data_IF_348198547850
#
_entry.id   IF_348198547850
#
_cell.length_a   1.000
_cell.length_b   1.000
_cell.length_c   1.000
_cell.angle_alpha   90.00
_cell.angle_beta   90.00
_cell.angle_gamma   90.00
#
_symmetry.space_group_name_H-M   'P 1'
#
loop_
_entity.id
_entity.type
_entity.pdbx_description
1 polymer ?
#
# COMPACT_ATOMS: atom_id res chain seq x y z
N UNK A 1 -2.72 22.37 -17.12
CA UNK A 1 -3.55 21.70 -17.20
C UNK A 1 -2.50 20.34 -18.11
N UNK A 2 -2.11 19.40 -17.18
CA UNK A 2 -1.28 18.44 -17.55
C UNK A 2 -2.54 17.41 -18.91
N UNK A 3 -2.16 17.28 -20.04
CA UNK A 3 -2.50 16.34 -20.93
C UNK A 3 -2.45 14.92 -20.18
N UNK A 4 -4.03 14.86 -20.17
CA UNK A 4 -4.70 13.57 -19.72
C UNK A 4 -4.34 12.54 -20.78
N UNK A 5 -3.79 12.31 -21.50
CA UNK A 5 -3.12 10.92 -22.28
C UNK A 5 -4.32 9.46 -22.06
N UNK A 6 -4.95 9.52 -22.93
CA UNK A 6 -6.13 8.25 -22.63
C UNK A 6 -5.13 7.17 -22.24
N UNK A 7 -4.96 6.53 -21.28
CA UNK A 7 -4.05 5.14 -21.05
C UNK A 7 -4.41 3.98 -20.97
N UNK A 8 -5.58 3.98 -21.77
CA UNK A 8 -6.78 2.79 -21.87
C UNK A 8 -6.00 1.06 -22.16
N UNK A 9 -4.95 1.24 -23.06
CA UNK A 9 -4.28 0.18 -23.70
C UNK A 9 -3.46 -0.22 -22.98
N UNK A 10 -2.34 0.83 -22.14
CA UNK A 10 -1.06 0.96 -21.44
C UNK A 10 -1.29 -0.29 -20.28
N UNK A 11 -2.53 -0.04 -19.24
CA UNK A 11 -3.28 -0.70 -18.14
C UNK A 11 -3.40 -2.20 -18.76
N UNK A 12 -3.63 -2.50 -19.76
CA UNK A 12 -3.74 -3.78 -19.77
C UNK A 12 -2.55 -4.78 -20.39
N UNK A 13 -1.64 -3.91 -21.21
CA UNK A 13 -0.38 -4.27 -22.07
C UNK A 13 0.61 -3.68 -21.62
N UNK A 14 1.43 -3.69 -20.20
CA UNK A 14 2.59 -2.99 -20.16
C UNK A 14 4.10 -3.23 -20.96
N UNK A 15 4.41 -2.25 -21.57
CA UNK A 15 5.08 -1.68 -22.43
C UNK A 15 6.47 -3.02 -21.84
N UNK A 16 6.61 -3.03 -20.85
CA UNK A 16 7.86 -3.97 -20.61
C UNK A 16 7.07 -5.41 -20.07
N UNK A 17 7.66 -6.67 -20.24
CA UNK A 17 7.08 -7.86 -19.71
C UNK A 17 7.92 -8.86 -19.93
N UNK A 18 7.93 -10.07 -19.25
CA UNK A 18 9.15 -10.92 -19.24
C UNK A 18 8.51 -11.67 -20.49
N UNK A 19 9.55 -12.45 -20.90
CA UNK A 19 9.05 -13.19 -22.22
C UNK A 19 8.24 -14.49 -22.01
N UNK A 20 6.95 -14.95 -22.84
CA UNK A 20 6.32 -16.26 -22.37
C UNK A 20 5.13 -15.62 -21.81
N UNK A 21 4.76 -14.37 -21.09
CA UNK A 21 3.46 -13.90 -20.53
C UNK A 21 2.99 -12.50 -21.64
N UNK A 22 1.87 -13.16 -22.95
CA UNK A 22 1.26 -12.70 -23.86
C UNK A 22 -0.36 -12.36 -23.68
N UNK A 23 -0.61 -12.57 -22.51
CA UNK A 23 -2.04 -12.60 -22.33
C UNK A 23 -2.49 -11.35 -21.79
N UNK A 24 -3.79 -9.88 -21.62
CA UNK A 24 -3.80 -9.14 -21.33
C UNK A 24 -3.82 -9.02 -19.87
N UNK A 25 -3.80 -8.19 -18.69
CA UNK A 25 -4.04 -7.60 -17.47
C UNK A 25 -5.31 -7.92 -17.49
N UNK A 26 -6.22 -8.56 -16.40
CA UNK A 26 -7.49 -7.86 -16.56
C UNK A 26 -7.46 -7.28 -15.45
N UNK A 27 -8.74 -6.72 -15.56
CA UNK A 27 -9.15 -5.54 -14.57
C UNK A 27 -10.03 -6.45 -13.46
N UNK A 28 -9.77 -6.17 -11.98
CA UNK A 28 -10.53 -6.52 -11.25
C UNK A 28 -10.52 -5.42 -9.90
N UNK A 29 -11.75 -5.23 -9.27
CA UNK A 29 -12.35 -4.97 -8.14
C UNK A 29 -11.18 -5.18 -6.88
N UNK A 30 -10.69 -3.89 -6.31
CA UNK A 30 -9.84 -4.14 -4.55
C UNK A 30 -10.80 -5.12 -4.29
N UNK A 31 -11.96 -5.38 -3.67
CA UNK A 31 -12.96 -6.19 -3.44
C UNK A 31 -13.33 -7.57 -3.62
N UNK A 32 -12.39 -7.88 -4.76
CA UNK A 32 -12.44 -9.10 -5.54
C UNK A 32 -11.60 -9.98 -4.96
N UNK A 33 -10.32 -8.98 -4.95
CA UNK A 33 -8.74 -9.95 -4.01
C UNK A 33 -7.86 -9.68 -3.28
N UNK A 34 -9.30 -8.66 -1.98
CA UNK A 34 -8.87 -8.35 -0.07
C UNK A 34 -9.80 -7.72 -0.18
N UNK A 35 -9.69 -8.34 0.91
CA UNK A 35 -10.79 -7.79 2.33
C UNK A 35 -11.02 -7.07 3.02
N UNK A 36 -11.75 -6.09 3.93
CA UNK A 36 -11.34 -5.39 4.80
C UNK A 36 -11.28 -6.17 5.55
N UNK A 37 -10.38 -5.33 6.72
CA UNK A 37 -9.87 -5.63 7.90
C UNK A 37 -10.67 -4.33 9.24
N UNK A 38 -11.13 -5.43 9.66
CA UNK A 38 -12.22 -4.26 10.50
C UNK A 38 -11.64 -4.82 11.80
N UNK A 39 -10.99 -6.08 12.29
CA UNK A 39 -10.92 -7.00 13.37
C UNK A 39 -9.85 -5.84 14.49
N UNK A 40 -10.64 -5.41 15.52
CA UNK A 40 -9.72 -4.60 16.98
C UNK A 40 -9.04 -5.71 17.80
N UNK A 41 -8.23 -4.35 18.21
CA UNK A 41 -7.60 -5.04 19.11
C UNK A 41 -7.86 -4.83 20.44
N UNK A 42 -9.09 -5.87 20.77
CA UNK A 42 -10.29 -5.66 21.62
C UNK A 42 -10.09 -6.38 23.10
N UNK A 43 -8.80 -7.59 22.55
CA UNK A 43 -8.02 -8.37 24.33
C UNK A 43 -7.19 -7.99 24.57
N UNK A 44 -6.01 -6.57 23.72
CA UNK A 44 -4.94 -5.85 23.60
C UNK A 44 -4.31 -6.92 23.35
N UNK A 45 -4.35 -7.68 22.26
CA UNK A 45 -3.56 -8.86 22.05
C UNK A 45 -2.12 -8.26 21.55
N UNK A 46 -1.85 -7.12 21.41
CA UNK A 46 -0.78 -5.95 21.07
C UNK A 46 -0.62 -4.85 21.30
N UNK A 47 0.78 -4.34 22.54
CA UNK A 47 0.59 -2.79 22.83
C UNK A 47 1.41 -2.44 21.81
N UNK A 48 2.00 -2.90 20.66
CA UNK A 48 2.50 -2.22 19.99
C UNK A 48 2.07 -0.99 19.03
N UNK A 49 1.72 0.15 19.01
CA UNK A 49 1.16 1.28 18.15
C UNK A 49 1.65 1.35 16.91
N UNK A 50 1.01 0.97 15.67
CA UNK A 50 1.71 1.13 14.36
C UNK A 50 1.32 2.89 13.90
N UNK A 51 2.29 3.21 13.07
CA UNK A 51 2.18 4.41 12.36
C UNK A 51 2.68 3.91 10.67
N UNK A 52 2.01 4.55 9.47
CA UNK A 52 2.40 4.71 8.13
C UNK A 52 3.54 5.68 7.97
N UNK A 53 4.65 4.98 7.69
CA UNK A 53 5.71 6.08 7.04
C UNK A 53 5.53 5.63 5.44
N UNK A 54 5.29 6.27 4.71
CA UNK A 54 5.28 6.82 2.97
C UNK A 54 6.23 5.88 2.29
N UNK A 55 7.92 6.21 3.43
CA UNK A 55 8.51 5.81 2.80
C UNK A 55 9.53 4.44 3.47
N UNK A 56 9.22 4.16 4.55
CA UNK A 56 9.96 3.30 5.60
C UNK A 56 8.79 2.06 6.04
N UNK A 57 7.24 1.73 5.17
CA UNK A 57 6.40 1.50 5.50
C UNK A 57 5.44 1.39 6.79
N UNK A 58 5.23 -0.16 7.40
CA UNK A 58 4.06 -0.10 8.41
C UNK A 58 5.49 0.06 9.49
N UNK A 59 5.31 0.64 10.90
CA UNK A 59 6.47 1.01 11.95
C UNK A 59 6.10 1.62 12.87
N UNK A 60 6.60 0.82 14.01
CA UNK A 60 6.48 1.85 15.37
C UNK A 60 6.65 3.00 15.64
N UNK A 61 5.30 3.06 15.88
CA UNK A 61 4.60 4.77 16.37
C UNK A 61 5.63 5.04 17.19
N UNK A 62 6.08 5.29 18.18
CA UNK A 62 6.79 5.33 18.99
C UNK A 62 8.40 5.93 19.07
N UNK A 63 9.25 4.66 18.01
CA UNK A 63 10.33 4.94 17.72
C UNK A 63 10.37 5.74 16.73
N UNK A 64 9.16 5.86 15.62
CA UNK A 64 9.27 6.68 14.83
C UNK A 64 9.23 8.21 15.14
N UNK A 65 8.52 8.67 16.09
CA UNK A 65 7.88 9.78 16.33
C UNK A 65 8.65 10.17 17.53
N UNK A 66 9.66 9.39 18.47
CA UNK A 66 10.43 9.29 19.51
C UNK A 66 9.34 10.44 20.84
N UNK A 67 7.88 9.72 20.25
CA UNK A 67 7.03 10.26 22.03
C UNK A 67 5.73 8.82 21.07
N UNK A 68 4.84 8.84 22.67
CA UNK A 68 3.70 8.35 22.31
C UNK A 68 2.60 9.87 22.00
N UNK A 69 2.12 8.93 20.67
CA UNK A 69 0.87 9.53 20.01
C UNK A 69 -0.39 8.41 20.21
N UNK A 70 -0.15 7.10 20.24
CA UNK A 70 -1.52 6.48 20.22
C UNK A 70 -2.43 7.00 21.69
N UNK A 71 -3.20 6.31 21.85
CA UNK A 71 -3.79 6.19 22.71
C UNK A 71 -3.64 5.24 24.21
N UNK A 72 -3.58 5.51 25.49
CA UNK A 72 -3.27 4.48 26.35
C UNK A 72 -3.74 3.35 25.58
N UNK A 73 -5.34 3.48 25.84
CA UNK A 73 -6.29 2.38 25.20
C UNK A 73 -6.21 2.59 23.74
N UNK A 74 -5.84 1.22 23.72
CA UNK A 74 -5.72 0.78 21.75
C UNK A 74 -7.04 -0.43 21.43
N UNK A 75 -7.49 -0.94 23.10
CA UNK A 75 -8.95 -1.53 22.50
C UNK A 75 -9.49 -1.65 21.36
N UNK A 76 -9.61 -0.69 20.74
CA UNK A 76 -10.48 0.38 19.81
C UNK A 76 -9.84 0.28 18.15
N UNK A 77 -8.32 -0.08 18.60
CA UNK A 77 -7.73 -0.04 17.06
C UNK A 77 -8.13 -0.83 16.44
N UNK A 78 -7.62 -1.01 15.23
CA UNK A 78 -7.46 -2.31 14.45
C UNK A 78 -6.43 -2.92 14.23
N UNK A 79 -6.39 -4.47 14.72
CA UNK A 79 -5.45 -5.00 14.76
C UNK A 79 -4.99 -5.66 13.73
N UNK A 80 -3.99 -5.10 13.31
CA UNK A 80 -3.23 -5.78 11.93
C UNK A 80 -2.61 -6.67 11.99
N UNK A 81 -2.36 -7.74 11.25
CA UNK A 81 -1.28 -8.88 11.45
C UNK A 81 -0.30 -8.87 9.93
N UNK A 82 1.01 -9.50 10.14
CA UNK A 82 2.15 -9.53 9.01
C UNK A 82 1.34 -9.91 8.08
N UNK A 83 1.34 -9.58 7.11
CA UNK A 83 1.01 -10.07 5.99
C UNK A 83 0.14 -8.88 5.38
N UNK A 84 -0.65 -8.30 6.06
CA UNK A 84 -2.14 -7.05 5.95
C UNK A 84 -1.50 -5.91 5.64
N UNK A 85 -2.49 -5.42 5.11
CA UNK A 85 -1.95 -3.78 4.27
C UNK A 85 -2.77 -2.95 4.80
N UNK A 86 -2.22 -1.94 4.36
CA UNK A 86 -3.18 -0.67 5.60
C UNK A 86 -2.42 0.68 4.68
N UNK A 87 -3.79 1.21 3.94
CA UNK A 87 -3.66 2.70 3.43
C UNK A 87 -3.76 4.12 4.27
N UNK A 88 -2.79 4.68 4.20
CA UNK A 88 -2.68 5.68 5.06
C UNK A 88 -3.55 7.12 3.79
N UNK A 89 -4.03 7.71 4.26
CA UNK A 89 -5.18 8.49 3.39
C UNK A 89 -4.42 9.52 3.09
N UNK A 90 -3.33 10.06 3.86
CA UNK A 90 -2.55 11.85 4.32
C UNK A 90 -1.37 12.11 3.24
N UNK A 91 -2.00 13.41 2.77
CA UNK A 91 -0.30 13.30 1.88
C UNK A 91 0.68 13.92 3.03
N UNK A 92 1.37 13.04 1.87
CA UNK A 92 3.37 13.43 2.23
C UNK A 92 4.10 13.74 0.96
N UNK A 93 5.48 14.29 1.20
CA UNK A 93 5.91 14.20 0.04
C UNK A 93 5.99 13.32 -0.82
N UNK A 94 5.58 13.29 -2.24
CA UNK A 94 5.79 12.32 -3.16
C UNK A 94 5.05 11.38 -3.24
N UNK A 95 3.93 11.71 -2.16
CA UNK A 95 2.75 10.37 -2.21
C UNK A 95 1.30 11.48 -1.97
N UNK A 96 1.01 12.37 -3.04
CA UNK A 96 0.11 13.39 -3.14
C UNK A 96 -1.41 12.39 -2.97
N UNK A 97 -1.42 10.96 -3.29
CA UNK A 97 -2.59 10.27 -2.80
C UNK A 97 -2.57 9.74 -1.25
N UNK A 98 -1.72 9.59 -0.59
CA UNK A 98 -1.30 8.70 0.58
C UNK A 98 -0.39 7.54 0.03
N UNK A 99 -0.65 6.89 0.98
CA UNK A 99 0.60 5.36 0.41
C UNK A 99 -0.12 4.78 1.59
N UNK A 100 -0.06 3.25 0.68
CA UNK A 100 -0.11 1.65 0.97
C UNK A 100 0.59 0.89 1.44
N UNK A 101 0.53 0.18 2.56
CA UNK A 101 1.68 -0.59 3.03
C UNK A 101 1.11 -1.88 3.70
N UNK A 102 2.16 -2.63 3.26
CA UNK A 102 2.06 -4.23 3.70
C UNK A 102 3.36 -4.65 5.47
N UNK A 103 2.20 -4.94 6.27
CA UNK A 103 3.32 -4.90 7.60
C UNK A 103 3.97 -6.31 7.49
N UNK A 104 5.40 -5.80 7.21
CA UNK A 104 6.33 -6.66 7.05
C UNK A 104 7.33 -7.52 8.18
N UNK A 105 7.11 -6.09 9.40
CA UNK A 105 8.64 -5.91 10.25
C UNK A 105 8.24 -6.23 11.82
N UNK A 106 6.64 -6.55 11.53
CA UNK A 106 6.13 -7.31 13.05
C UNK A 106 5.05 -8.12 12.54
N UNK A 107 5.12 -8.98 13.86
CA UNK A 107 4.00 -10.17 13.72
C UNK A 107 2.35 -9.53 13.81
N UNK A 108 2.55 -8.68 14.36
CA UNK A 108 1.00 -7.46 14.81
C UNK A 108 1.36 -6.26 14.90
N UNK A 109 0.41 -5.45 15.01
CA UNK A 109 0.70 -4.44 15.64
C UNK A 109 -1.21 -3.53 16.09
N UNK A 110 -1.29 -2.41 16.54
CA UNK A 110 -2.62 -1.65 16.62
C UNK A 110 -2.26 -0.58 15.41
N UNK A 111 -3.21 -0.40 14.75
CA UNK A 111 -3.38 0.40 13.68
C UNK A 111 -4.63 1.72 13.98
N UNK A 112 -4.52 2.61 14.25
CA UNK A 112 -5.97 3.66 14.03
C UNK A 112 -6.50 2.90 12.88
N UNK A 113 -7.88 3.76 13.33
CA UNK A 113 -9.08 3.65 12.81
C UNK A 113 -9.47 4.29 11.56
N UNK A 114 -8.20 5.32 11.47
CA UNK A 114 -8.29 6.58 10.39
C UNK A 114 -7.56 5.97 8.77
N UNK A 115 -7.01 4.40 9.10
CA UNK A 115 -6.50 3.97 8.21
C UNK A 115 -7.64 3.01 7.33
N UNK A 116 -7.31 3.07 6.04
CA UNK A 116 -8.60 1.39 5.82
C UNK A 116 -7.35 0.14 5.70
N UNK A 117 -7.76 -0.62 6.39
CA UNK A 117 -7.25 -1.99 6.67
C UNK A 117 -7.24 -3.08 5.41
N UNK A 118 -6.64 -4.09 5.03
CA UNK A 118 -6.81 -5.30 4.06
C UNK A 118 -5.90 -6.24 3.99
N UNK A 119 -6.63 -7.45 4.05
CA UNK A 119 -5.80 -8.17 3.78
C UNK A 119 -6.07 -9.62 2.34
N UNK A 120 -5.26 -9.71 1.66
CA UNK A 120 -5.67 -10.38 0.42
C UNK A 120 -5.67 -11.35 0.19
N UNK A 121 -7.05 -11.92 -0.55
CA UNK A 121 -7.56 -13.79 -0.69
C UNK A 121 -6.71 -13.89 -1.86
N UNK A 122 -6.40 -13.47 -2.93
CA UNK A 122 -5.61 -13.74 -3.54
C UNK A 122 -4.49 -12.96 -4.26
N UNK A 123 -3.86 -13.37 -5.74
CA UNK A 123 -2.42 -13.15 -5.74
C UNK A 123 -1.47 -12.62 -5.11
N UNK A 124 -0.37 -13.04 -5.66
CA UNK A 124 1.61 -13.07 -5.11
C UNK A 124 1.17 -11.30 -4.16
N UNK A 125 1.57 -11.79 -2.45
CA UNK A 125 1.47 -10.60 -2.02
C UNK A 125 3.00 -9.88 -2.19
N UNK A 126 3.85 -9.90 -2.47
CA UNK A 126 5.03 -9.09 -2.67
C UNK A 126 4.81 -8.16 -4.11
N UNK A 127 4.19 -8.79 -5.08
CA UNK A 127 3.77 -8.47 -6.38
C UNK A 127 2.02 -7.05 -5.87
N UNK A 128 1.83 -7.93 -5.20
CA UNK A 128 0.95 -6.73 -4.99
C UNK A 128 1.33 -5.29 -4.32
N UNK A 129 2.55 -5.86 -3.06
CA UNK A 129 2.90 -5.07 -2.26
C UNK A 129 4.23 -3.89 -3.65
N UNK A 130 4.73 -4.57 -4.62
CA UNK A 130 5.00 -3.58 -5.64
C UNK A 130 4.58 -2.76 -6.54
N UNK A 131 2.83 -3.48 -6.56
CA UNK A 131 2.31 -2.50 -7.32
C UNK A 131 1.55 -0.99 -6.72
N UNK A 132 1.71 -1.41 -5.44
CA UNK A 132 0.92 -0.29 -4.60
C UNK A 132 2.05 0.64 -4.70
N UNK A 133 3.51 0.54 -4.28
CA UNK A 133 4.38 0.93 -4.13
C UNK A 133 4.88 2.01 -5.17
N UNK A 134 3.99 1.61 -6.61
CA UNK A 134 4.26 1.31 -8.11
C UNK A 134 3.61 3.04 -8.06
N UNK A 135 2.82 3.57 -6.73
CA UNK A 135 1.99 4.75 -7.44
C UNK A 135 0.77 4.40 -8.76
N UNK A 136 0.75 3.79 -9.70
CA UNK A 136 -0.41 3.22 -10.30
C UNK A 136 -1.54 3.60 -10.32
N UNK A 137 -2.11 3.34 -9.11
CA UNK A 137 -3.31 3.11 -8.49
C UNK A 137 -3.66 4.97 -8.59
N UNK A 138 -2.85 5.56 -8.13
CA UNK A 138 -3.30 7.11 -7.80
C UNK A 138 -4.70 7.91 -8.38
N UNK A 139 -4.68 7.52 -9.81
CA UNK A 139 -5.33 7.67 -11.09
C UNK A 139 -7.19 7.21 -10.10
N UNK A 140 -7.36 5.93 -10.02
CA UNK A 140 -8.55 5.68 -9.27
C UNK A 140 -8.58 6.29 -7.90
N UNK A 141 -7.87 6.96 -7.11
CA UNK A 141 -8.21 7.45 -5.42
C UNK A 141 -8.28 9.17 -5.88
N UNK A 142 -7.70 9.61 -6.99
CA UNK A 142 -8.20 10.94 -7.20
C UNK A 142 -10.02 10.88 -7.84
N UNK A 143 -10.29 10.19 -8.72
CA UNK A 143 -11.84 9.86 -9.16
C UNK A 143 -12.59 9.70 -7.75
N UNK A 144 -12.69 9.42 -6.84
CA UNK A 144 -12.90 8.56 -5.71
C UNK A 144 -12.78 9.53 -4.55
N UNK A 145 -11.63 10.73 -4.33
CA UNK A 145 -11.54 11.62 -3.11
C UNK A 145 -12.76 12.69 -3.94
N UNK A 146 -13.49 12.91 -2.83
CA UNK A 146 -14.18 14.05 -2.78
C UNK A 146 -13.64 15.14 -3.18
N UNK A 147 -14.22 16.20 -3.83
CA UNK A 147 -13.27 17.48 -4.16
C UNK A 147 -13.78 18.48 -2.59
N UNK A 148 -12.91 19.14 -2.18
CA UNK A 148 -12.89 20.15 -0.74
C UNK A 148 -13.03 19.67 0.79
N UNK A 149 -12.77 18.24 1.05
CA UNK A 149 -12.31 17.75 2.27
C UNK A 149 -10.61 17.54 2.61
N UNK A 150 -10.35 19.15 1.77
CA UNK A 150 -8.81 18.71 2.77
C UNK A 150 -8.64 19.47 3.63
N UNK A 151 -9.13 19.50 5.25
CA UNK A 151 -8.68 19.73 6.30
C UNK A 151 -7.30 19.30 6.67
N UNK A 152 -6.52 19.56 6.61
CA UNK A 152 -4.95 19.04 7.60
C UNK A 152 -4.57 17.68 6.55
N UNK A 153 -4.84 17.92 5.29
CA UNK A 153 -3.90 16.79 4.34
C UNK A 153 -4.37 15.27 4.45
N UNK A 154 -5.92 15.81 4.81
CA UNK A 154 -6.13 14.05 5.03
C UNK A 154 -7.20 13.90 3.89
N UNK A 155 -6.87 13.05 2.65
CA UNK A 155 -8.13 13.03 1.48
C UNK A 155 -9.35 11.97 2.32
N UNK A 156 -10.44 13.07 2.40
CA UNK A 156 -11.61 11.86 1.63
C UNK A 156 -11.72 10.95 0.79
N UNK A 157 -11.21 10.04 1.41
CA UNK A 157 -11.56 8.45 0.26
C UNK A 157 -12.46 7.66 1.21
N UNK A 158 -13.87 7.13 0.89
CA UNK A 158 -14.99 6.22 1.43
C UNK A 158 -14.46 4.90 1.30
N UNK A 159 -14.23 4.14 2.59
CA UNK A 159 -13.97 2.80 2.56
C UNK A 159 -13.80 1.93 1.02
N UNK A 160 -15.62 2.09 1.07
CA UNK A 160 -16.34 0.74 0.08
C UNK A 160 -16.48 1.40 -0.83
N UNK A 161 -16.11 2.29 -1.22
CA UNK A 161 -15.64 3.02 -2.70
C UNK A 161 -14.56 2.92 -3.08
N UNK A 162 -12.83 2.97 -1.82
CA UNK A 162 -11.72 2.58 -2.02
C UNK A 162 -11.84 1.05 -2.55
N UNK A 163 -12.89 0.07 -2.03
CA UNK A 163 -12.79 -1.16 -2.19
C UNK A 163 -13.28 -2.06 -3.86
N UNK A 164 -14.13 -0.16 -4.38
CA UNK A 164 -14.59 -0.13 -5.97
C UNK A 164 -13.54 -0.18 -7.09
N UNK A 165 -12.42 0.20 -6.06
CA UNK A 165 -11.65 0.58 -7.25
C UNK A 165 -11.03 -0.66 -7.99
N UNK A 166 -10.78 -0.17 -9.62
CA UNK A 166 -10.72 -1.26 -10.70
C UNK A 166 -8.52 -1.15 -10.91
N UNK A 167 -8.24 -2.36 -11.02
CA UNK A 167 -6.87 -2.92 -10.77
C UNK A 167 -6.79 -3.13 -12.14
N UNK A 168 -5.58 -2.99 -13.03
CA UNK A 168 -5.33 -4.19 -13.78
C UNK A 168 -3.80 -4.66 -13.28
N UNK A 169 -4.48 -6.23 -13.52
CA UNK A 169 -3.35 -7.28 -12.69
C UNK A 169 -3.02 -8.26 -14.04
N UNK A 170 -2.10 -8.70 -13.97
CA UNK A 170 -1.78 -10.02 -14.58
C UNK A 170 -2.36 -11.57 -13.37
N UNK A 171 -3.38 -12.43 -14.56
CA UNK A 171 -3.81 -13.55 -13.84
C UNK A 171 -2.72 -14.30 -13.60
N UNK A 172 -2.15 -14.59 -14.17
CA UNK A 172 -0.90 -16.10 -13.89
C UNK A 172 -0.24 -15.26 -12.80
N UNK A 173 0.17 -16.04 -11.55
CA UNK A 173 0.69 -16.13 -10.29
C UNK A 173 2.66 -16.09 -10.97
N UNK A 174 2.40 -17.35 -12.02
CA UNK A 174 4.25 -16.84 -12.27
C UNK A 174 4.78 -15.82 -12.62
N UNK A 175 3.57 -14.89 -13.97
CA UNK A 175 4.13 -13.75 -13.76
C UNK A 175 4.08 -12.79 -12.78
N UNK A 176 3.31 -12.17 -11.77
CA UNK A 176 3.54 -12.06 -10.71
C UNK A 176 4.22 -12.09 -9.80
N UNK A 177 5.14 -13.16 -9.35
CA UNK A 177 5.92 -13.57 -9.21
C UNK A 177 7.69 -13.36 -10.03
N UNK A 178 7.21 -13.31 -10.96
CA UNK A 178 8.63 -12.96 -11.73
C UNK A 178 8.70 -10.89 -11.90
N UNK A 179 7.92 -10.57 -11.60
CA UNK A 179 7.75 -8.77 -11.41
C UNK A 179 7.89 -8.60 -9.84
N UNK A 180 7.76 -9.52 -8.85
CA UNK A 180 8.45 -8.81 -7.63
C UNK A 180 9.00 -9.48 -7.23
N UNK A 181 9.70 -10.58 -7.86
CA UNK A 181 11.22 -10.84 -7.84
C UNK A 181 12.07 -9.84 -8.16
N UNK A 182 11.62 -9.33 -9.37
CA UNK A 182 12.73 -8.49 -10.36
C UNK A 182 12.65 -7.34 -9.53
N UNK A 183 11.82 -6.66 -9.38
CA UNK A 183 11.54 -5.67 -7.92
C UNK A 183 12.41 -5.91 -6.35
N UNK A 184 12.18 -6.31 -6.20
CA UNK A 184 13.16 -7.10 -4.53
C UNK A 184 14.67 -7.00 -5.14
N UNK A 185 14.51 -7.28 -6.34
CA UNK A 185 16.34 -7.52 -6.61
C UNK A 185 16.51 -6.29 -7.03
N UNK A 186 15.98 -5.41 -7.96
CA UNK A 186 16.24 -3.46 -7.85
C UNK A 186 16.32 -2.95 -6.61
N UNK A 187 15.60 -3.04 -5.70
CA UNK A 187 15.63 -2.58 -4.32
C UNK A 187 16.97 -3.14 -3.45
N UNK A 188 17.13 -4.66 -3.42
CA UNK A 188 18.50 -4.80 -2.46
C UNK A 188 19.43 -4.00 -2.82
N UNK A 189 19.73 -3.77 -4.74
CA UNK A 189 20.87 -3.36 -5.14
C UNK A 189 20.81 -1.88 -4.84
N UNK A 190 19.51 -1.18 -5.43
CA UNK A 190 19.93 0.20 -4.66
C UNK A 190 20.22 0.67 -3.34
N UNK A 191 19.71 -0.48 -2.31
CA UNK A 191 19.90 -0.46 -0.67
C UNK A 191 21.62 -0.49 -0.59
N UNK A 192 22.09 -1.59 -1.41
CA UNK A 192 23.20 -2.09 -0.87
C UNK A 192 24.63 -0.59 -1.58
N UNK A 193 23.79 -0.39 -3.09
CA UNK A 193 24.74 0.78 -3.48
C UNK A 193 24.32 1.90 -2.75
N UNK A 194 23.62 2.30 -1.95
CA UNK A 194 23.15 3.50 -0.65
C UNK A 194 24.01 3.18 0.12
N UNK A 195 24.49 2.26 0.43
CA UNK A 195 25.04 2.03 2.19
C UNK A 195 26.23 2.32 1.47
N UNK A 196 26.82 1.91 0.42
CA UNK A 196 28.26 2.11 0.16
C UNK A 196 28.39 3.44 -0.37
N UNK A 197 27.64 4.26 -0.87
CA UNK A 197 27.86 5.60 -1.04
C UNK A 197 28.19 6.04 0.75
N UNK A 198 27.09 6.09 1.53
CA UNK A 198 27.07 6.80 2.78
C UNK A 198 28.28 6.03 3.85
N UNK A 199 28.87 4.66 3.49
CA UNK A 199 29.78 4.65 4.02
C UNK A 199 31.65 5.77 3.36
N UNK A 200 31.53 6.11 2.51
CA UNK A 200 32.33 6.81 2.07
C UNK A 200 32.42 8.13 2.17
N UNK A 201 31.34 8.90 2.72
CA UNK A 201 31.11 9.87 3.57
C UNK A 201 31.40 10.21 5.12
#
# INVERSE_FOLDING_TARGET
MANVSSSNGLDKRPKLRFPGFDEPWKAEKLSDFADRVTRKNSKNETNLPLTISSKDGLVDQVSYFNKTVASKDMSGYYLLKNGEFAYNKSYSVGYDFGSIKRLDRYSMGALSTLYICFALKKHDSDFIKAYFDSLKWYRKIYMISAEGARNHGLLNVPADEFFETKHYLPENTDEQRKIADFIIALDRRIEAQQSLVDNIK
#
